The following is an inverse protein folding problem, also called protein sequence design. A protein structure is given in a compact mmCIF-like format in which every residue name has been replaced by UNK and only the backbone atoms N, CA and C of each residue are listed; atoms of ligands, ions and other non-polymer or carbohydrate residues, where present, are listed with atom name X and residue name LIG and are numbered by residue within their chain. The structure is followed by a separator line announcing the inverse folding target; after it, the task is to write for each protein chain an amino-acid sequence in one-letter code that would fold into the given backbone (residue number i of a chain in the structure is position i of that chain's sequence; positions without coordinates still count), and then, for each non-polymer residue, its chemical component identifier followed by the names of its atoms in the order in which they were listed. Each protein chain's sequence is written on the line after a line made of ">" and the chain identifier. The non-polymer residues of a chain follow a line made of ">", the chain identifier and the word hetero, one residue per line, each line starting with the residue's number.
data_IF_552112189038
#
_entry.id   IF_552112189038
#
_cell.length_a   1.000
_cell.length_b   1.000
_cell.length_c   1.000
_cell.angle_alpha   90.00
_cell.angle_beta   90.00
_cell.angle_gamma   90.00
#
_symmetry.space_group_name_H-M   'P 1'
#
loop_
_entity.id
_entity.type
_entity.pdbx_description
1 polymer ?
#
# COMPACT_ATOMS: atom_id res chain seq x y z
N UNK A 1 7.42 -0.10 -23.16
CA UNK A 1 5.87 -0.14 -22.44
C UNK A 1 5.25 0.89 -23.36
N UNK A 2 3.91 0.43 -23.43
CA UNK A 2 2.93 1.05 -24.25
C UNK A 2 2.69 2.25 -23.58
N UNK A 3 2.76 3.61 -23.61
CA UNK A 3 2.68 4.26 -23.10
C UNK A 3 0.56 5.28 -22.74
N UNK A 4 0.08 4.81 -21.67
CA UNK A 4 -1.19 5.08 -21.87
C UNK A 4 -1.33 6.63 -21.69
N UNK A 5 -0.41 7.34 -21.59
CA UNK A 5 -0.63 8.59 -21.28
C UNK A 5 -1.36 8.72 -19.78
N UNK A 6 -1.31 7.77 -18.83
CA UNK A 6 -1.98 7.81 -17.48
C UNK A 6 -1.36 8.32 -16.29
N UNK A 7 -1.73 9.87 -15.56
CA UNK A 7 -0.75 10.51 -15.05
C UNK A 7 -0.35 9.47 -13.46
N UNK A 8 -1.36 8.74 -13.56
CA UNK A 8 -0.84 7.27 -12.37
C UNK A 8 -1.37 6.11 -12.69
N UNK A 9 -0.55 5.23 -12.47
CA UNK A 9 -0.93 3.71 -12.18
C UNK A 9 -0.95 3.21 -11.11
N UNK A 10 -1.99 2.07 -10.67
CA UNK A 10 -2.48 1.64 -10.07
C UNK A 10 -2.27 0.18 -9.60
N UNK A 11 -1.44 -0.58 -8.74
CA UNK A 11 -1.66 -1.65 -8.92
C UNK A 11 -2.64 -2.44 -8.00
N UNK A 12 -3.40 -3.09 -8.74
CA UNK A 12 -4.68 -3.18 -8.68
C UNK A 12 -4.70 -5.04 -7.39
N UNK A 13 -4.25 -5.57 -7.37
CA UNK A 13 -3.86 -6.71 -6.71
C UNK A 13 -4.17 -7.75 -6.68
N UNK A 14 -3.95 -8.58 -6.00
CA UNK A 14 -3.07 -10.31 -6.36
C UNK A 14 -2.12 -10.21 -5.68
N UNK A 15 -1.75 -11.15 -3.78
CA UNK A 15 -0.80 -11.35 -3.23
C UNK A 15 0.82 -11.11 -3.78
N UNK A 16 0.64 -12.07 -4.97
CA UNK A 16 2.11 -12.26 -5.80
C UNK A 16 2.17 -11.03 -6.40
N UNK A 17 1.31 -10.30 -7.16
CA UNK A 17 1.83 -8.93 -7.65
C UNK A 17 1.97 -7.80 -6.87
N UNK A 18 1.25 -7.98 -5.51
CA UNK A 18 1.48 -6.79 -4.32
C UNK A 18 3.18 -6.76 -3.92
N UNK A 19 3.77 -8.39 -3.39
CA UNK A 19 4.87 -8.80 -3.13
C UNK A 19 5.71 -8.33 -4.11
N UNK A 20 5.67 -8.29 -5.62
CA UNK A 20 6.58 -8.06 -6.84
C UNK A 20 6.97 -6.32 -7.16
N UNK A 21 5.90 -5.70 -6.24
CA UNK A 21 5.65 -4.19 -6.53
C UNK A 21 5.58 -2.93 -5.19
N UNK A 22 6.15 -3.96 -4.02
CA UNK A 22 5.66 -3.35 -2.94
C UNK A 22 7.11 -2.49 -2.70
N UNK A 23 8.23 -3.10 -2.33
CA UNK A 23 9.52 -2.35 -2.11
C UNK A 23 9.48 -1.28 -3.91
N UNK A 24 8.72 -1.06 -4.67
CA UNK A 24 8.98 -0.42 -5.79
C UNK A 24 7.44 0.82 -6.07
N UNK A 25 6.96 0.25 -5.44
CA UNK A 25 5.57 1.68 -5.60
C UNK A 25 6.59 2.74 -5.12
N UNK A 26 5.70 4.01 -5.89
CA UNK A 26 6.08 5.58 -5.14
C UNK A 26 5.27 5.92 -3.91
N UNK A 27 4.04 5.35 -3.65
CA UNK A 27 3.06 5.62 -2.84
C UNK A 27 1.91 3.82 -2.36
N UNK A 28 1.93 4.08 -0.83
CA UNK A 28 0.90 2.85 -0.76
C UNK A 28 -0.55 3.69 -0.31
N UNK A 29 -1.44 3.32 -1.00
CA UNK A 29 -2.98 3.82 -0.29
C UNK A 29 -3.40 2.51 -0.27
N UNK A 30 -3.61 2.27 1.66
CA UNK A 30 -3.93 1.35 2.53
C UNK A 30 -5.16 1.94 2.89
N UNK A 31 -6.12 0.58 3.61
CA UNK A 31 -6.97 0.25 4.03
C UNK A 31 -7.12 -0.16 4.80
N UNK A 32 -6.60 -0.01 6.43
CA UNK A 32 -6.21 -0.80 7.29
C UNK A 32 -7.67 -1.35 8.19
N UNK A 33 -8.25 -2.47 7.84
CA UNK A 33 -9.61 -2.85 8.72
C UNK A 33 -9.45 -3.09 9.41
N UNK A 34 -10.27 -3.16 11.31
CA UNK A 34 -10.14 -3.15 12.60
C UNK A 34 -10.23 -5.15 12.53
N UNK A 35 -9.99 -5.62 13.50
CA UNK A 35 -10.38 -7.07 13.97
C UNK A 35 -9.78 -8.32 13.25
N UNK A 36 -9.73 -9.69 13.77
CA UNK A 36 -9.84 -10.61 13.18
C UNK A 36 -10.13 -10.90 11.92
N UNK A 37 -9.57 -11.21 10.94
CA UNK A 37 -10.11 -11.38 9.38
C UNK A 37 -9.82 -12.89 9.12
N UNK A 38 -10.96 -13.36 8.57
CA UNK A 38 -10.40 -15.25 7.65
C UNK A 38 -10.00 -14.63 6.41
N UNK A 39 -8.44 -15.61 5.94
CA UNK A 39 -8.39 -15.55 4.63
C UNK A 39 -7.63 -16.70 4.21
N UNK A 40 -7.14 -17.18 2.91
CA UNK A 40 -6.51 -17.63 2.38
C UNK A 40 -5.04 -17.50 1.49
N UNK A 41 -5.69 -15.71 1.42
CA UNK A 41 -4.39 -14.83 0.63
C UNK A 41 -4.69 -13.48 1.67
N UNK A 42 -3.13 -13.12 2.07
CA UNK A 42 -2.75 -11.92 2.19
C UNK A 42 -2.34 -11.30 1.95
N UNK A 43 -2.53 -9.60 2.54
CA UNK A 43 -1.47 -8.84 1.55
C UNK A 43 0.19 -9.15 2.41
N UNK A 44 1.20 -8.58 1.64
CA UNK A 44 2.07 -8.97 1.85
C UNK A 44 2.80 -8.49 3.30
N UNK A 45 3.58 -8.67 3.82
CA UNK A 45 4.19 -8.02 5.17
C UNK A 45 4.87 -7.10 4.73
N UNK A 46 4.28 -5.42 5.44
CA UNK A 46 4.66 -3.96 4.60
C UNK A 46 5.67 -3.07 5.42
N UNK A 47 5.10 -3.73 7.04
CA UNK A 47 5.01 -2.78 8.12
C UNK A 47 6.50 -2.03 8.60
N UNK A 48 7.63 -3.12 8.34
CA UNK A 48 9.03 -2.97 8.16
C UNK A 48 9.22 -2.04 7.02
N UNK A 49 8.77 -1.83 6.22
CA UNK A 49 9.15 -1.08 5.12
C UNK A 49 9.30 0.67 5.62
N UNK A 50 8.21 0.86 7.09
CA UNK A 50 7.40 2.57 7.04
C UNK A 50 8.85 2.26 7.60
N UNK A 51 9.04 3.86 7.51
CA UNK A 51 10.35 4.51 8.57
C UNK A 51 11.94 4.39 7.57
N UNK A 52 11.52 3.01 6.66
CA UNK A 52 12.95 2.61 5.68
C UNK A 52 12.73 3.05 4.45
N UNK A 53 11.77 2.61 3.72
CA UNK A 53 11.12 3.29 2.69
C UNK A 53 10.28 3.74 2.57
N UNK A 54 8.84 4.17 3.44
CA UNK A 54 8.33 5.11 3.31
C UNK A 54 7.42 5.44 5.04
N UNK A 55 7.55 6.73 4.40
CA UNK A 55 6.61 7.50 5.61
C UNK A 55 4.99 8.24 5.39
N UNK A 56 4.81 7.71 6.67
CA UNK A 56 3.07 7.94 6.60
C UNK A 56 3.40 9.98 6.29
N UNK A 57 2.11 9.95 5.38
CA UNK A 57 1.66 11.49 5.01
C UNK A 57 0.35 11.81 5.28
N UNK A 58 -0.69 10.96 5.10
CA UNK A 58 -1.81 11.02 5.68
C UNK A 58 -2.68 9.63 6.10
N UNK A 59 -3.61 10.12 7.14
CA UNK A 59 -4.14 9.68 7.89
C UNK A 59 -5.56 9.94 8.15
N UNK A 60 -6.78 9.35 7.95
CA UNK A 60 -8.28 9.74 8.09
C UNK A 60 -8.99 8.64 9.01
N UNK A 61 -9.09 8.52 10.12
CA UNK A 61 -9.78 7.45 11.33
C UNK A 61 -11.17 7.56 10.76
N UNK A 62 -12.00 5.94 10.59
CA UNK A 62 -13.24 6.41 10.09
C UNK A 62 -13.65 4.82 11.55
N UNK A 63 -15.06 4.76 11.72
CA UNK A 63 -15.60 3.45 12.61
C UNK A 63 -15.37 2.09 12.25
N UNK A 64 -14.30 1.03 12.81
CA UNK A 64 -14.17 0.19 12.14
C UNK A 64 -12.35 -0.26 11.36
N UNK A 65 -12.38 0.91 10.55
CA UNK A 65 -11.25 1.05 9.42
C UNK A 65 -10.30 2.37 9.32
N UNK A 66 -9.53 2.28 8.62
CA UNK A 66 -8.23 3.96 8.33
C UNK A 66 -8.05 3.58 7.15
N UNK A 67 -8.09 5.12 6.59
CA UNK A 67 -6.96 5.40 5.37
C UNK A 67 -6.35 5.66 5.97
N UNK A 68 -4.64 5.36 5.72
CA UNK A 68 -3.32 5.50 5.35
C UNK A 68 -2.92 5.59 4.03
N UNK A 69 -2.07 6.87 4.09
CA UNK A 69 -0.96 6.72 2.56
C UNK A 69 0.47 6.67 3.04
N UNK A 70 0.56 6.08 2.75
CA UNK A 70 2.09 6.32 2.67
C UNK A 70 3.23 6.27 1.44
N UNK A 71 3.84 7.36 1.81
CA UNK A 71 4.76 8.40 0.14
C UNK A 71 6.29 7.62 0.54
N UNK A 72 6.89 7.66 -0.54
CA UNK A 72 8.39 6.70 -0.63
C UNK A 72 8.89 8.22 0.03
N UNK A 73 10.19 7.71 0.88
CA UNK A 73 11.09 8.58 1.44
C UNK A 73 12.23 9.10 0.34
N UNK A 74 11.89 9.89 -0.12
CA UNK A 74 12.98 11.02 -0.82
C UNK A 74 14.28 11.07 -0.22
N UNK A 75 15.39 10.32 -0.39
CA UNK A 75 16.93 10.45 0.21
C UNK A 75 17.30 12.18 -0.16
#
# INVERSE_FOLDING_TARGET
>A
AADSGAERVFIGGGASIYDAFLERADRLELTLVDGPHDGDVFFPRWEHLVGEIYEETARTEKDGYRFVTYERIEG
#
